data_IF_839687014683
#
_entry.id   IF_839687014683
#
_cell.length_a   1.000
_cell.length_b   1.000
_cell.length_c   1.000
_cell.angle_alpha   90.00
_cell.angle_beta   90.00
_cell.angle_gamma   90.00
#
_symmetry.space_group_name_H-M   'P 1'
#
loop_
_entity.id
_entity.type
_entity.pdbx_description
1 polymer ?
#
# COMPACT_ATOMS: atom_id res chain seq x y z
N UNK A 1 -10.43 -14.09 -80.82
CA UNK A 1 -11.12 -15.67 -80.99
C UNK A 1 -12.04 -15.74 -80.03
N UNK A 2 -13.13 -15.89 -80.15
CA UNK A 2 -14.21 -16.30 -78.91
C UNK A 2 -14.29 -17.98 -78.71
N UNK A 3 -14.14 -18.88 -77.71
CA UNK A 3 -14.37 -19.78 -77.49
C UNK A 3 -15.82 -20.56 -76.43
N UNK A 4 -16.48 -21.10 -77.40
CA UNK A 4 -17.90 -21.45 -76.73
C UNK A 4 -17.53 -23.12 -76.34
N UNK A 5 -17.23 -23.03 -75.30
CA UNK A 5 -16.33 -24.12 -74.22
C UNK A 5 -15.62 -24.26 -73.45
N UNK A 6 -14.93 -25.59 -73.63
CA UNK A 6 -13.53 -25.45 -73.30
C UNK A 6 -12.18 -25.69 -73.81
N UNK A 7 -11.16 -24.49 -73.90
CA UNK A 7 -9.74 -24.07 -74.40
C UNK A 7 -8.86 -25.33 -73.43
N UNK A 8 -8.22 -26.34 -74.03
CA UNK A 8 -7.20 -26.86 -73.13
C UNK A 8 -6.13 -26.39 -73.83
N UNK A 9 -4.66 -25.99 -73.09
CA UNK A 9 -3.10 -25.91 -73.54
C UNK A 9 -2.86 -26.46 -72.82
N UNK A 10 -1.93 -27.41 -73.48
CA UNK A 10 -1.37 -28.41 -72.58
C UNK A 10 0.13 -28.18 -72.17
N UNK A 11 0.63 -26.71 -72.55
CA UNK A 11 2.21 -25.77 -72.03
C UNK A 11 1.88 -24.95 -71.54
N UNK A 12 1.63 -23.73 -73.03
CA UNK A 12 1.47 -22.18 -72.13
C UNK A 12 1.01 -21.60 -72.99
N UNK A 13 -0.03 -20.96 -72.28
CA UNK A 13 -0.77 -19.69 -73.08
C UNK A 13 0.05 -18.75 -73.14
N UNK A 14 -0.51 -17.66 -74.13
CA UNK A 14 0.22 -16.30 -73.47
C UNK A 14 -0.40 -15.24 -74.21
N UNK A 15 -1.20 -14.45 -73.50
CA UNK A 15 -1.80 -13.10 -74.25
C UNK A 15 -1.20 -11.93 -74.26
N UNK A 16 -1.55 -11.19 -75.22
CA UNK A 16 0.08 -10.12 -75.24
C UNK A 16 -0.78 -8.77 -74.94
N UNK A 17 -2.24 -8.38 -74.20
CA UNK A 17 -3.12 -7.61 -73.82
C UNK A 17 -3.79 -8.42 -72.94
N UNK A 18 -5.38 -8.01 -72.75
CA UNK A 18 -6.08 -8.45 -71.86
C UNK A 18 -6.66 -10.02 -71.51
N UNK A 19 -6.59 -10.59 -70.90
CA UNK A 19 -7.52 -11.75 -70.57
C UNK A 19 -8.57 -11.44 -69.65
N UNK A 20 -9.99 -11.64 -70.09
CA UNK A 20 -11.16 -11.15 -69.85
C UNK A 20 -11.78 -12.96 -69.38
N UNK A 21 -12.33 -12.85 -68.29
CA UNK A 21 -12.55 -13.90 -68.11
C UNK A 21 -14.05 -13.45 -67.37
N UNK A 22 -15.18 -13.75 -68.30
CA UNK A 22 -16.47 -13.55 -67.80
C UNK A 22 -16.95 -14.23 -66.91
N UNK A 23 -18.01 -13.32 -66.31
CA UNK A 23 -18.40 -14.31 -64.73
C UNK A 23 -19.67 -15.55 -65.70
N UNK A 24 -19.43 -17.03 -64.81
CA UNK A 24 -20.75 -17.95 -65.12
C UNK A 24 -21.93 -17.14 -65.11
N UNK A 25 -22.35 -17.89 -66.18
CA UNK A 25 -23.85 -17.01 -66.09
C UNK A 25 -24.77 -16.84 -65.10
N UNK A 26 -24.50 -17.60 -63.97
CA UNK A 26 -25.47 -17.50 -62.85
C UNK A 26 -24.34 -16.54 -61.92
N UNK A 27 -25.13 -15.74 -61.32
CA UNK A 27 -24.79 -14.73 -59.83
C UNK A 27 -23.88 -15.84 -58.92
N UNK A 28 -23.27 -15.28 -58.46
CA UNK A 28 -22.28 -16.06 -57.50
C UNK A 28 -21.40 -17.26 -57.37
N UNK A 29 -21.46 -17.98 -58.77
CA UNK A 29 -20.39 -18.68 -59.53
C UNK A 29 -19.17 -18.37 -59.84
N UNK A 30 -18.11 -18.93 -58.87
CA UNK A 30 -16.97 -18.33 -58.90
C UNK A 30 -16.22 -18.40 -60.32
N UNK A 31 -15.34 -17.08 -60.96
CA UNK A 31 -14.72 -17.76 -62.11
C UNK A 31 -12.75 -18.38 -61.19
N UNK A 32 -12.53 -19.69 -61.43
CA UNK A 32 -11.08 -20.45 -61.22
C UNK A 32 -10.08 -20.10 -62.05
N UNK A 33 -9.10 -19.43 -61.44
CA UNK A 33 -7.84 -19.92 -62.38
C UNK A 33 -7.23 -20.56 -61.00
N UNK A 34 -7.14 -22.09 -61.65
CA UNK A 34 -6.09 -22.87 -60.45
C UNK A 34 -5.24 -23.55 -61.37
N UNK A 35 -4.13 -23.86 -60.97
CA UNK A 35 -3.29 -24.86 -61.55
C UNK A 35 -3.28 -25.82 -61.18
N UNK A 36 -3.17 -27.42 -62.20
CA UNK A 36 -3.19 -29.15 -61.34
C UNK A 36 -2.44 -28.90 -60.28
N UNK A 37 -1.57 -28.00 -59.65
CA UNK A 37 -0.92 -28.06 -58.48
C UNK A 37 -1.57 -26.90 -57.35
N UNK A 38 -2.40 -26.55 -57.73
CA UNK A 38 -3.13 -25.43 -56.97
C UNK A 38 -2.75 -23.89 -57.22
N UNK A 39 -1.75 -23.58 -57.51
CA UNK A 39 -0.93 -22.14 -57.42
C UNK A 39 -1.21 -21.14 -58.56
N UNK A 40 -1.30 -19.66 -58.22
CA UNK A 40 -0.98 -19.09 -59.15
C UNK A 40 -0.54 -17.88 -58.63
N UNK A 41 0.67 -17.73 -60.01
CA UNK A 41 1.69 -16.92 -59.91
C UNK A 41 1.55 -15.55 -60.34
N UNK A 42 1.66 -14.08 -59.77
CA UNK A 42 1.38 -12.71 -60.10
C UNK A 42 3.00 -11.86 -59.88
N UNK A 43 3.58 -12.13 -61.14
CA UNK A 43 4.85 -11.31 -60.99
C UNK A 43 4.72 -9.60 -60.37
N UNK A 44 3.99 -9.62 -60.97
CA UNK A 44 3.80 -8.00 -60.66
C UNK A 44 2.78 -7.64 -59.65
N UNK A 45 2.00 -6.42 -60.42
CA UNK A 45 0.49 -5.97 -59.08
C UNK A 45 -0.72 -6.69 -59.19
N UNK A 46 -0.94 -7.20 -58.03
CA UNK A 46 -2.49 -7.53 -58.39
C UNK A 46 -3.53 -6.31 -57.42
N UNK A 47 -4.69 -6.26 -58.28
CA UNK A 47 -5.33 -4.84 -57.53
C UNK A 47 -6.77 -5.80 -57.53
N UNK A 48 -7.89 -5.51 -56.60
CA UNK A 48 -8.71 -5.74 -56.53
C UNK A 48 -9.88 -4.36 -55.83
N UNK A 49 -10.55 -4.01 -56.74
CA UNK A 49 -11.90 -3.72 -56.04
C UNK A 49 -12.61 -3.62 -55.35
N UNK A 50 -12.87 -5.10 -54.79
CA UNK A 50 -13.50 -5.45 -53.79
C UNK A 50 -12.86 -6.45 -52.98
N UNK A 51 -13.75 -6.98 -52.34
CA UNK A 51 -13.60 -8.33 -51.23
C UNK A 51 -12.34 -9.37 -51.09
N UNK A 52 -11.10 -9.40 -50.88
CA UNK A 52 -10.15 -10.54 -51.14
C UNK A 52 -10.64 -11.51 -49.80
N UNK A 53 -11.09 -12.78 -50.00
CA UNK A 53 -10.72 -13.86 -49.03
C UNK A 53 -10.05 -15.24 -49.48
N UNK A 54 -9.35 -15.17 -48.25
CA UNK A 54 -8.40 -16.09 -48.26
C UNK A 54 -8.89 -17.05 -47.54
N UNK A 55 -8.80 -18.36 -47.85
CA UNK A 55 -9.10 -19.74 -46.80
C UNK A 55 -8.04 -20.63 -46.20
N UNK A 56 -6.71 -19.76 -46.50
CA UNK A 56 -5.40 -20.65 -45.73
C UNK A 56 -4.54 -19.32 -45.26
N UNK A 57 -3.22 -19.42 -44.74
CA UNK A 57 -2.48 -18.56 -44.15
C UNK A 57 -1.67 -17.71 -45.60
N UNK A 58 -1.94 -16.30 -45.50
CA UNK A 58 -1.75 -15.04 -45.80
C UNK A 58 -0.01 -15.37 -45.30
N UNK A 59 0.76 -15.82 -46.13
CA UNK A 59 2.66 -15.10 -45.80
C UNK A 59 3.46 -14.37 -46.19
N UNK A 60 3.58 -12.97 -45.57
CA UNK A 60 4.53 -12.15 -46.47
C UNK A 60 5.78 -11.92 -45.85
N UNK A 61 6.73 -12.35 -46.60
CA UNK A 61 7.75 -12.19 -46.63
C UNK A 61 8.04 -10.84 -46.57
N UNK A 62 7.65 -9.86 -46.83
CA UNK A 62 7.92 -8.30 -46.99
C UNK A 62 7.50 -7.59 -45.70
N UNK A 63 6.54 -6.24 -46.38
CA UNK A 63 5.90 -5.39 -45.18
C UNK A 63 3.85 -5.36 -45.71
N UNK A 64 3.17 -5.60 -44.54
CA UNK A 64 2.06 -5.24 -44.79
C UNK A 64 1.47 -3.88 -44.44
N UNK A 65 0.79 -3.63 -45.37
CA UNK A 65 0.34 -2.05 -44.50
C UNK A 65 -1.05 -2.07 -44.84
N UNK A 66 -1.87 -1.27 -44.17
CA UNK A 66 -3.57 -1.39 -43.60
C UNK A 66 -3.24 -0.20 -43.59
N UNK A 67 -4.79 0.37 -44.17
CA UNK A 67 -5.55 1.39 -43.89
C UNK A 67 -7.09 2.04 -43.85
N UNK A 68 -7.40 1.42 -42.69
CA UNK A 68 -8.99 1.03 -42.98
C UNK A 68 -9.23 1.04 -40.73
N UNK A 69 -10.45 1.31 -40.83
CA UNK A 69 -10.90 1.78 -39.35
C UNK A 69 -11.58 0.68 -38.07
N UNK A 70 -11.72 -0.58 -37.83
CA UNK A 70 -12.68 -1.13 -37.40
C UNK A 70 -12.41 -2.43 -36.41
N UNK A 71 -12.25 -3.64 -36.91
CA UNK A 71 -11.81 -5.06 -36.48
C UNK A 71 -9.98 -4.07 -37.33
N UNK A 72 -9.69 -3.31 -36.21
CA UNK A 72 -8.82 -3.85 -35.34
C UNK A 72 -7.94 -4.76 -34.96
N UNK A 73 -7.43 -5.26 -36.44
CA UNK A 73 -6.49 -5.61 -37.15
C UNK A 73 -6.64 -4.35 -38.33
N UNK A 74 -7.43 -3.57 -38.03
CA UNK A 74 -6.64 -2.20 -37.73
C UNK A 74 -5.18 -2.53 -36.84
N UNK A 75 -4.40 -3.04 -37.71
CA UNK A 75 -3.39 -2.33 -37.17
C UNK A 75 -3.47 -1.16 -36.93
N UNK A 76 -4.59 -0.16 -37.31
CA UNK A 76 -5.40 1.66 -36.78
C UNK A 76 -5.51 1.31 -35.20
N UNK A 77 -5.82 0.15 -34.59
CA UNK A 77 -6.07 0.45 -32.73
C UNK A 77 -4.70 -0.55 -32.60
N UNK A 78 -3.80 -1.68 -33.31
CA UNK A 78 -2.96 -1.68 -33.02
C UNK A 78 -2.57 -2.84 -31.37
N UNK A 79 -3.10 -2.17 -30.42
CA UNK A 79 -3.88 -3.07 -30.14
C UNK A 79 -4.58 -4.12 -31.02
N UNK A 80 -4.42 -5.35 -30.76
CA UNK A 80 -5.76 -5.73 -30.95
C UNK A 80 -7.51 -4.97 -30.06
N UNK A 81 -7.53 -3.93 -31.23
CA UNK A 81 -8.58 -2.83 -30.41
C UNK A 81 -9.36 -3.56 -30.25
N UNK A 82 -10.73 -3.55 -29.55
CA UNK A 82 -11.90 -3.89 -29.75
C UNK A 82 -12.38 -2.39 -28.96
N UNK A 83 -12.37 -1.36 -30.05
CA UNK A 83 -13.04 -0.26 -30.17
C UNK A 83 -14.32 -0.21 -31.19
N UNK A 84 -15.50 0.47 -30.62
CA UNK A 84 -16.78 0.03 -31.26
C UNK A 84 -17.32 1.12 -32.21
N UNK A 85 -16.42 2.21 -32.24
CA UNK A 85 -16.88 3.52 -33.48
C UNK A 85 -15.04 3.96 -33.71
N UNK A 86 -14.92 4.84 -34.79
CA UNK A 86 -14.18 5.55 -34.88
C UNK A 86 -14.51 6.66 -33.61
N UNK A 87 -14.16 6.85 -32.13
CA UNK A 87 -14.70 7.37 -30.87
C UNK A 87 -14.98 6.69 -30.14
N UNK A 88 -15.20 5.39 -29.92
CA UNK A 88 -15.35 4.95 -28.40
C UNK A 88 -15.37 3.77 -27.51
N UNK A 89 -15.01 3.22 -26.81
CA UNK A 89 -15.29 1.78 -26.02
C UNK A 89 -13.82 0.96 -26.36
N UNK A 90 -12.74 1.79 -26.12
CA UNK A 90 -11.21 0.63 -26.44
C UNK A 90 -11.22 0.28 -24.55
N UNK A 91 -11.26 -1.34 -24.46
CA UNK A 91 -10.79 -2.03 -23.67
C UNK A 91 -9.62 -1.74 -22.72
N UNK A 92 -8.66 -1.59 -23.88
CA UNK A 92 -7.48 -1.23 -23.46
C UNK A 92 -7.06 0.31 -24.06
N UNK A 93 -7.05 1.49 -23.69
CA UNK A 93 -6.65 2.53 -24.35
C UNK A 93 -5.11 2.83 -23.82
N UNK A 94 -4.12 2.73 -25.30
CA UNK A 94 -2.48 3.24 -25.19
C UNK A 94 -2.51 4.43 -25.64
N UNK A 95 -2.72 5.46 -25.08
CA UNK A 95 -2.27 6.73 -25.40
C UNK A 95 -1.52 7.63 -24.53
N UNK A 96 -1.19 8.53 -24.87
CA UNK A 96 -0.51 9.39 -24.15
C UNK A 96 0.42 9.32 -22.83
N UNK A 97 1.18 8.08 -23.17
CA UNK A 97 2.30 7.62 -22.02
C UNK A 97 1.77 6.67 -20.79
N UNK A 98 0.33 6.21 -21.51
CA UNK A 98 -0.48 5.29 -20.74
C UNK A 98 -1.08 4.21 -20.68
N UNK A 99 -1.60 3.11 -19.87
CA UNK A 99 -2.61 2.07 -20.36
C UNK A 99 -4.28 2.65 -19.36
N UNK A 100 -5.04 2.74 -19.87
CA UNK A 100 -6.13 3.32 -19.23
C UNK A 100 -7.04 1.68 -19.69
N UNK A 101 -7.40 1.45 -18.25
CA UNK A 101 -8.43 0.19 -18.54
C UNK A 101 -10.20 0.85 -17.70
N UNK A 102 -10.74 0.99 -18.62
CA UNK A 102 -12.35 1.39 -18.38
C UNK A 102 -12.88 0.00 -17.17
N UNK A 103 -13.61 0.93 -16.73
CA UNK A 103 -14.74 0.11 -15.56
C UNK A 103 -15.39 -0.59 -16.43
N UNK A 104 -15.76 -1.70 -16.08
CA UNK A 104 -16.57 -2.74 -16.56
C UNK A 104 -17.79 -2.39 -16.15
N UNK A 105 -18.29 -1.94 -15.23
CA UNK A 105 -20.30 -1.81 -14.66
C UNK A 105 -20.44 -1.14 -15.38
N UNK A 106 -20.06 0.37 -15.67
CA UNK A 106 -20.87 1.06 -16.54
C UNK A 106 -19.89 1.96 -17.84
N UNK A 107 -20.53 1.56 -19.01
CA UNK A 107 -19.96 2.00 -20.17
C UNK A 107 -19.70 3.68 -19.49
N UNK A 108 -18.03 3.23 -19.95
CA UNK A 108 -16.94 4.34 -19.40
C UNK A 108 -17.51 6.19 -20.17
N UNK A 109 -18.59 7.00 -19.91
CA UNK A 109 -19.33 8.00 -20.63
C UNK A 109 -18.31 9.27 -20.93
N UNK A 110 -17.46 9.22 -19.76
CA UNK A 110 -15.93 10.15 -19.79
C UNK A 110 -14.76 9.78 -19.36
N UNK A 111 -13.41 10.51 -19.20
CA UNK A 111 -12.59 10.24 -18.11
C UNK A 111 -12.19 9.71 -16.92
N UNK A 112 -13.67 10.45 -16.26
CA UNK A 112 -13.35 10.12 -14.68
C UNK A 112 -14.10 8.51 -14.47
N UNK A 113 -14.34 7.63 -15.63
CA UNK A 113 -14.98 6.08 -15.46
C UNK A 113 -13.66 5.00 -15.72
N UNK A 114 -12.42 5.96 -15.65
CA UNK A 114 -10.97 5.37 -16.36
C UNK A 114 -9.88 4.98 -14.88
N UNK A 115 -9.09 3.70 -14.76
CA UNK A 115 -7.78 3.57 -13.84
C UNK A 115 -7.01 3.63 -15.03
N UNK A 116 -6.28 4.44 -15.34
CA UNK A 116 -5.00 4.69 -15.89
C UNK A 116 -3.73 4.20 -14.96
N UNK A 117 -3.14 2.90 -15.60
CA UNK A 117 -1.55 3.31 -15.61
C UNK A 117 -0.53 3.62 -16.72
N UNK A 118 0.24 4.60 -15.34
CA UNK A 118 0.93 5.35 -16.80
C UNK A 118 1.98 6.01 -16.33
N UNK A 119 3.08 5.84 -17.13
CA UNK A 119 4.42 6.67 -16.41
C UNK A 119 4.54 8.06 -16.64
N UNK A 120 5.33 8.61 -15.38
CA UNK A 120 5.32 10.20 -15.71
C UNK A 120 6.81 10.19 -15.39
N UNK A 121 7.27 11.70 -15.71
CA UNK A 121 8.79 12.14 -15.13
C UNK A 121 8.79 12.66 -13.61
N UNK A 122 9.28 11.90 -12.94
CA UNK A 122 9.89 12.35 -11.94
C UNK A 122 11.37 12.63 -11.16
N UNK A 123 11.76 13.87 -11.61
CA UNK A 123 13.15 13.75 -11.31
C UNK A 123 14.32 13.55 -12.76
N UNK A 124 13.45 13.62 -13.77
CA UNK A 124 14.54 12.95 -14.84
C UNK A 124 14.17 11.51 -15.07
N UNK A 125 13.12 10.95 -14.18
CA UNK A 125 13.29 9.32 -14.21
C UNK A 125 11.40 9.48 -14.55
N UNK A 126 11.22 7.98 -15.29
CA UNK A 126 10.01 7.49 -15.90
C UNK A 126 9.65 6.72 -14.68
N UNK A 127 8.73 6.95 -13.69
CA UNK A 127 8.30 5.99 -13.01
C UNK A 127 6.89 6.06 -12.72
N UNK A 128 6.17 4.83 -12.42
CA UNK A 128 4.59 3.99 -12.51
C UNK A 128 3.52 4.58 -11.77
N UNK A 129 2.77 4.64 -12.41
CA UNK A 129 1.47 5.27 -11.22
C UNK A 129 0.77 4.75 -11.64
N UNK A 130 -0.48 5.15 -11.19
CA UNK A 130 -1.99 4.49 -10.97
C UNK A 130 -2.80 5.80 -10.76
N UNK A 131 -3.71 5.85 -11.68
CA UNK A 131 -4.61 7.32 -11.41
C UNK A 131 -6.10 6.42 -11.49
N UNK A 132 -6.57 7.04 -10.59
CA UNK A 132 -8.11 6.62 -10.55
C UNK A 132 -9.12 7.17 -11.37
N UNK A 133 -10.84 7.24 -11.69
CA UNK A 133 -11.26 8.09 -12.48
C UNK A 133 -11.27 9.66 -11.90
N UNK A 134 -11.15 9.60 -10.46
CA UNK A 134 -11.22 11.31 -9.56
C UNK A 134 -9.38 11.84 -9.86
N UNK A 135 -8.65 11.23 -10.69
CA UNK A 135 -7.80 12.03 -10.60
C UNK A 135 -6.57 11.81 -9.86
N UNK A 136 -7.06 10.95 -8.79
CA UNK A 136 -6.18 10.56 -7.73
C UNK A 136 -5.02 9.73 -8.18
N UNK A 137 -3.76 10.03 -7.80
CA UNK A 137 -2.62 9.04 -8.40
C UNK A 137 -1.91 8.69 -7.49
N UNK A 138 -1.84 7.09 -7.15
CA UNK A 138 -1.08 6.57 -6.42
C UNK A 138 0.41 5.92 -7.43
N UNK A 139 1.78 6.38 -6.63
CA UNK A 139 2.83 5.54 -7.26
C UNK A 139 2.78 4.44 -7.00
N UNK A 140 2.86 3.30 -8.05
CA UNK A 140 2.96 1.76 -7.82
C UNK A 140 4.64 1.42 -7.87
N UNK A 141 5.19 2.08 -8.86
CA UNK A 141 6.42 1.77 -8.61
C UNK A 141 6.95 2.28 -7.37
N UNK A 142 7.00 1.44 -6.04
CA UNK A 142 7.61 1.93 -4.99
C UNK A 142 9.03 1.45 -5.15
N UNK A 143 9.99 0.99 -5.92
CA UNK A 143 11.30 0.97 -5.59
C UNK A 143 11.52 2.08 -5.40
N UNK A 144 11.99 2.28 -4.01
CA UNK A 144 12.93 3.13 -2.92
C UNK A 144 13.89 1.95 -3.49
N UNK A 145 14.54 2.04 -4.61
CA UNK A 145 15.40 2.01 -5.20
C UNK A 145 16.01 3.26 -4.82
N UNK A 146 17.48 2.98 -3.89
CA UNK A 146 17.77 4.28 -3.81
C UNK A 146 18.36 4.90 -4.71
N UNK A 147 18.68 4.71 -5.83
CA UNK A 147 19.52 5.62 -6.98
C UNK A 147 18.37 6.14 -7.57
N UNK A 148 16.99 5.86 -7.42
CA UNK A 148 15.98 7.13 -7.90
C UNK A 148 16.29 8.60 -7.45
N UNK A 149 16.79 8.76 -6.44
CA UNK A 149 17.24 9.68 -5.78
C UNK A 149 18.68 9.99 -5.93
N UNK A 150 19.43 9.25 -6.36
CA UNK A 150 21.08 9.30 -6.85
C UNK A 150 21.44 8.28 -7.85
N UNK A 151 22.00 8.85 -9.09
CA UNK A 151 22.23 8.08 -10.11
C UNK A 151 22.92 7.01 -10.31
N UNK A 152 24.66 7.59 -9.43
CA UNK A 152 25.58 7.45 -10.16
C UNK A 152 25.62 5.77 -9.16
N UNK A 153 24.78 4.95 -8.53
CA UNK A 153 25.50 3.69 -7.48
C UNK A 153 25.60 2.52 -8.25
N UNK A 154 26.03 1.89 -7.59
CA UNK A 154 26.68 0.14 -8.18
C UNK A 154 25.49 -0.64 -7.80
N UNK A 155 24.80 -1.13 -6.69
CA UNK A 155 23.64 -2.12 -6.23
C UNK A 155 22.35 -1.18 -5.32
N UNK A 156 21.54 -2.09 -5.30
CA UNK A 156 20.35 -1.55 -4.43
C UNK A 156 20.64 -0.86 -2.99
N UNK A 157 22.11 -0.72 -2.71
CA UNK A 157 22.60 -0.33 -1.64
C UNK A 157 24.15 0.37 -1.57
N UNK A 158 24.03 0.70 -2.79
CA UNK A 158 25.04 1.49 -3.39
C UNK A 158 25.21 3.27 -2.73
N UNK A 159 23.83 3.68 -3.18
CA UNK A 159 23.51 4.75 -2.55
C UNK A 159 22.89 4.84 -1.29
N UNK A 160 23.45 5.49 -0.63
CA UNK A 160 23.76 5.53 0.73
C UNK A 160 22.43 6.85 1.24
N UNK A 161 21.95 7.34 0.25
CA UNK A 161 20.92 8.64 0.89
C UNK A 161 19.14 7.86 0.59
N UNK A 162 19.17 6.49 0.69
CA UNK A 162 17.92 5.95 0.71
C UNK A 162 18.09 4.92 1.64
N UNK A 163 17.18 5.29 2.67
CA UNK A 163 17.41 4.75 4.11
C UNK A 163 16.06 3.53 4.10
N UNK A 164 16.83 1.81 4.25
CA UNK A 164 16.56 0.34 4.38
C UNK A 164 16.01 0.54 5.69
N UNK A 165 14.68 0.07 5.77
CA UNK A 165 14.26 -0.08 7.30
C UNK A 165 15.12 -0.83 8.51
N UNK A 166 16.50 -1.18 8.02
CA UNK A 166 17.14 -2.12 8.90
C UNK A 166 18.59 -1.63 8.83
N UNK A 167 18.39 -0.17 8.46
CA UNK A 167 19.87 0.70 8.47
C UNK A 167 19.43 1.41 9.96
N UNK A 168 21.33 1.64 10.71
CA UNK A 168 21.31 2.07 12.20
C UNK A 168 21.43 3.73 12.31
N UNK A 169 20.41 4.40 11.75
CA UNK A 169 20.41 5.77 12.02
C UNK A 169 20.84 6.47 13.31
N UNK A 170 21.55 7.24 13.22
CA UNK A 170 22.19 8.51 14.44
C UNK A 170 22.22 9.71 14.04
N UNK A 171 21.40 11.06 14.65
CA UNK A 171 21.75 12.51 14.27
C UNK A 171 21.86 13.26 14.99
N UNK A 172 22.57 14.12 15.20
CA UNK A 172 22.51 15.50 16.48
C UNK A 172 22.04 16.47 15.16
N UNK A 173 20.96 17.15 15.41
CA UNK A 173 20.39 18.30 14.70
C UNK A 173 21.42 19.44 14.99
N UNK A 174 21.32 19.85 16.49
CA UNK A 174 22.00 20.96 16.54
C UNK A 174 23.54 21.62 15.66
N UNK A 175 24.63 20.16 15.57
CA UNK A 175 25.74 20.32 14.73
C UNK A 175 25.65 19.79 13.50
N UNK A 176 24.04 19.58 12.99
CA UNK A 176 23.75 18.98 11.73
C UNK A 176 24.58 18.00 11.17
N UNK A 177 24.87 17.11 11.97
CA UNK A 177 25.35 15.59 11.69
C UNK A 177 24.33 14.54 12.15
N UNK A 178 24.56 13.77 10.92
CA UNK A 178 24.33 12.52 11.26
C UNK A 178 24.81 11.41 10.51
N UNK A 179 24.85 10.17 10.77
CA UNK A 179 25.48 9.19 11.07
C UNK A 179 24.42 7.98 10.55
N UNK A 180 25.16 6.80 9.48
CA UNK A 180 24.09 5.84 8.70
C UNK A 180 24.82 5.01 8.95
N UNK A 181 24.40 3.36 9.47
CA UNK A 181 25.57 2.00 9.07
C UNK A 181 24.31 1.81 7.71
N UNK A 182 24.71 1.31 7.16
CA UNK A 182 24.05 0.46 5.67
C UNK A 182 24.80 -0.62 6.35
N UNK A 183 23.64 -1.83 7.07
CA UNK A 183 23.80 -2.76 7.15
C UNK A 183 23.69 -3.99 5.86
N UNK A 184 22.59 -3.25 5.33
CA UNK A 184 21.76 -3.98 3.98
C UNK A 184 23.04 -3.93 2.63
N UNK A 185 23.91 -2.75 2.56
CA UNK A 185 24.58 -2.54 1.48
C UNK A 185 25.73 -3.90 2.17
N UNK A 186 26.23 -3.79 2.96
CA UNK A 186 27.13 -4.50 3.70
C UNK A 186 27.26 -6.67 3.30
N UNK A 187 25.85 -6.64 4.07
CA UNK A 187 25.22 -8.32 3.29
C UNK A 187 25.03 -8.34 1.70
N UNK A 188 24.71 -7.44 0.76
CA UNK A 188 25.10 -8.02 -0.52
C UNK A 188 26.44 -7.42 -1.38
N UNK A 189 27.27 -7.12 -0.67
CA UNK A 189 28.41 -7.53 -1.31
C UNK A 189 29.22 -8.59 -0.44
N UNK A 190 28.86 -8.92 0.80
CA UNK A 190 29.07 -10.42 1.00
C UNK A 190 28.47 -11.53 0.61
N UNK A 191 27.24 -11.21 0.29
CA UNK A 191 26.38 -12.12 -0.96
C UNK A 191 27.06 -12.22 -2.27
N UNK A 192 27.78 -11.28 -2.92
CA UNK A 192 28.32 -11.15 -3.86
C UNK A 192 29.62 -11.68 -4.05
N UNK A 193 30.59 -11.65 -2.80
CA UNK A 193 31.88 -11.80 -2.59
C UNK A 193 31.73 -13.33 -2.01
N UNK A 194 30.65 -14.25 -2.11
CA UNK A 194 31.09 -15.08 -1.56
C UNK A 194 30.27 -16.38 -2.04
N UNK A 195 28.94 -16.02 -2.68
CA UNK A 195 28.16 -16.88 -3.60
C UNK A 195 26.89 -17.49 -2.78
N UNK A 196 26.86 -16.77 -2.00
CA UNK A 196 25.59 -17.07 -0.69
C UNK A 196 24.90 -16.42 -0.13
N UNK A 197 23.38 -16.65 -0.03
CA UNK A 197 22.68 -15.84 0.42
C UNK A 197 22.20 -15.91 1.81
N UNK A 198 22.85 -14.58 2.86
CA UNK A 198 22.70 -14.32 3.77
C UNK A 198 21.17 -14.01 4.74
N UNK A 199 20.34 -13.51 3.74
CA UNK A 199 18.83 -13.66 3.69
C UNK A 199 18.36 -14.47 4.11
N UNK A 200 17.49 -15.08 5.32
CA UNK A 200 16.49 -16.19 5.77
C UNK A 200 15.52 -16.27 6.15
N UNK A 201 14.26 -16.21 5.44
CA UNK A 201 13.25 -15.97 5.73
C UNK A 201 12.56 -17.38 7.00
N UNK A 202 12.22 -16.84 8.26
CA UNK A 202 11.79 -17.92 9.37
C UNK A 202 10.17 -17.48 9.45
N UNK A 203 9.63 -18.79 10.37
CA UNK A 203 8.64 -18.21 11.42
C UNK A 203 8.71 -17.94 12.49
N UNK A 204 8.27 -16.85 13.04
CA UNK A 204 8.07 -16.19 14.49
C UNK A 204 7.12 -16.99 15.34
N UNK A 205 7.77 -17.38 16.51
CA UNK A 205 8.01 -18.39 17.24
C UNK A 205 6.15 -17.67 18.13
N UNK A 206 5.37 -18.82 18.54
CA UNK A 206 3.56 -18.26 18.49
C UNK A 206 3.64 -16.94 20.23
N UNK A 207 4.59 -16.90 20.69
CA UNK A 207 4.85 -16.14 21.52
C UNK A 207 5.18 -14.77 21.15
N UNK A 208 5.98 -14.26 20.21
CA UNK A 208 6.23 -13.70 19.78
C UNK A 208 5.07 -12.99 18.28
N UNK A 209 4.33 -13.87 18.17
CA UNK A 209 3.06 -13.65 16.90
C UNK A 209 1.75 -12.80 17.87
N UNK A 210 1.60 -11.43 17.06
CA UNK A 210 0.51 -10.79 17.80
C UNK A 210 -1.07 -11.12 17.32
N UNK A 211 -2.00 -11.77 18.01
CA UNK A 211 -3.01 -11.67 17.42
C UNK A 211 -4.28 -11.00 17.10
N UNK A 212 -5.24 -10.69 16.39
CA UNK A 212 -5.54 -9.37 16.26
C UNK A 212 -6.61 -9.13 17.22
N UNK A 213 -6.88 -9.61 18.09
CA UNK A 213 -8.10 -9.64 19.41
C UNK A 213 -6.78 -8.63 20.25
N UNK A 214 -5.34 -9.09 20.96
CA UNK A 214 -4.65 -8.64 21.19
C UNK A 214 -4.25 -7.13 20.67
N UNK A 215 -4.15 -6.93 19.61
CA UNK A 215 -3.41 -5.75 18.88
C UNK A 215 -5.00 -4.47 19.14
N UNK A 216 -5.85 -5.20 19.12
CA UNK A 216 -6.97 -4.62 19.23
C UNK A 216 -7.72 -3.98 20.40
N UNK A 217 -7.46 -4.76 21.64
CA UNK A 217 -7.41 -4.25 22.94
C UNK A 217 -6.58 -3.86 23.46
N UNK A 218 -4.87 -3.65 22.67
CA UNK A 218 -4.59 -2.62 22.79
C UNK A 218 -4.30 -1.17 22.29
N UNK A 219 -4.84 -1.27 21.19
CA UNK A 219 -5.12 -0.13 20.31
C UNK A 219 -6.56 0.37 21.51
N UNK A 220 -7.71 -0.45 21.43
CA UNK A 220 -8.57 0.51 22.70
C UNK A 220 -8.18 1.20 23.95
N UNK A 221 -6.42 0.05 24.67
CA UNK A 221 -6.04 0.98 26.11
C UNK A 221 -5.87 2.21 25.60
N UNK A 222 -5.08 2.56 24.38
CA UNK A 222 -4.10 3.85 24.07
C UNK A 222 -4.99 4.48 23.56
N UNK A 223 -6.30 4.26 23.20
CA UNK A 223 -7.03 5.39 22.80
C UNK A 223 -8.08 5.78 23.79
N UNK A 224 -8.32 5.20 25.21
CA UNK A 224 -8.66 5.47 26.18
C UNK A 224 -7.67 6.45 26.98
N UNK A 225 -6.25 5.93 26.91
CA UNK A 225 -5.50 6.74 27.67
C UNK A 225 -5.34 8.15 26.93
N UNK A 226 -5.56 7.85 25.57
CA UNK A 226 -5.47 9.78 25.08
C UNK A 226 -6.32 9.79 25.14
N UNK A 227 -7.85 10.07 25.89
CA UNK A 227 -9.18 10.69 25.80
C UNK A 227 -8.79 11.27 27.34
N UNK A 228 -8.16 10.30 28.02
CA UNK A 228 -8.04 10.63 29.65
C UNK A 228 -7.06 11.57 29.45
N UNK A 229 -6.14 12.03 28.86
CA UNK A 229 -4.65 12.72 29.03
C UNK A 229 -5.53 14.47 28.54
N UNK A 230 -6.50 13.63 27.31
CA UNK A 230 -7.12 15.11 26.81
C UNK A 230 -8.30 15.88 27.65
N UNK A 231 -8.84 15.03 28.57
CA UNK A 231 -10.06 15.22 29.31
C UNK A 231 -10.21 14.36 30.40
N UNK A 232 -8.96 14.43 31.33
CA UNK A 232 -8.58 13.98 32.97
C UNK A 232 -10.30 14.30 33.89
N UNK A 233 -10.70 15.14 33.96
CA UNK A 233 -11.41 15.62 34.24
C UNK A 233 -13.12 15.00 34.04
N UNK A 234 -14.09 14.12 35.10
CA UNK A 234 -15.40 14.19 34.86
C UNK A 234 -16.17 15.49 35.81
N UNK A 235 -16.86 15.92 35.54
CA UNK A 235 -18.26 16.71 36.59
C UNK A 235 -18.96 15.65 37.27
N UNK A 236 -18.94 15.84 38.62
CA UNK A 236 -19.57 14.71 39.72
C UNK A 236 -20.40 15.99 40.59
N UNK A 237 -21.37 15.01 41.23
CA UNK A 237 -22.80 16.10 41.68
C UNK A 237 -22.16 16.67 43.36
N UNK A 238 -22.48 17.07 43.37
CA UNK A 238 -22.29 18.48 45.13
C UNK A 238 -22.51 16.88 45.58
N UNK A 239 -23.37 15.82 46.17
CA UNK A 239 -23.41 14.62 47.07
C UNK A 239 -22.20 14.03 47.14
N UNK A 240 -21.39 13.71 45.79
CA UNK A 240 -20.41 12.87 45.42
C UNK A 240 -18.80 13.36 45.88
N UNK A 241 -19.00 15.07 45.44
CA UNK A 241 -17.64 15.99 46.05
C UNK A 241 -17.08 15.50 48.00
N UNK A 242 -18.44 16.08 48.18
CA UNK A 242 -17.87 15.75 50.26
C UNK A 242 -17.77 14.44 50.79
N UNK A 243 -16.57 14.10 51.71
CA UNK A 243 -16.71 13.29 52.63
C UNK A 243 -16.97 14.03 53.83
N UNK A 244 -17.31 13.26 55.11
CA UNK A 244 -17.03 13.67 56.50
C UNK A 244 -15.42 12.61 56.84
N UNK A 245 -14.92 13.83 56.98
CA UNK A 245 -12.83 13.27 57.45
C UNK A 245 -12.97 13.56 59.22
N UNK A 246 -12.15 12.08 59.55
CA UNK A 246 -11.56 12.85 60.50
C UNK A 246 -10.52 13.59 61.44
N UNK A 247 -10.77 14.71 61.87
CA UNK A 247 -9.68 15.44 62.35
C UNK A 247 -8.76 14.72 63.08
N UNK A 248 -7.07 14.66 62.89
CA UNK A 248 -6.26 14.33 63.26
C UNK A 248 -5.42 15.06 64.42
N UNK A 249 -5.02 15.43 65.37
CA UNK A 249 -3.75 15.82 65.77
C UNK A 249 -2.88 15.49 65.75
N UNK A 250 -1.66 16.26 65.76
CA UNK A 250 0.04 15.86 66.36
C UNK A 250 -0.38 15.38 67.36
N UNK A 251 -0.08 14.35 68.17
CA UNK A 251 0.28 13.95 69.27
C UNK A 251 2.58 13.33 69.11
N UNK A 252 2.66 13.64 70.19
CA UNK A 252 4.11 13.53 70.77
C UNK A 252 4.16 11.77 71.33
N UNK A 253 4.24 11.12 70.84
CA UNK A 253 4.88 9.66 71.31
C UNK A 253 6.47 9.64 71.67
N UNK A 254 6.66 9.38 72.88
CA UNK A 254 8.00 8.78 72.66
C UNK A 254 8.28 7.61 72.37
N UNK A 255 9.09 7.11 71.44
CA UNK A 255 9.57 5.48 71.10
C UNK A 255 11.25 5.15 71.68
N UNK A 256 11.16 3.88 72.39
CA UNK A 256 12.39 3.57 72.13
C UNK A 256 12.99 3.10 71.03
N UNK A 257 14.28 3.74 70.73
CA UNK A 257 14.49 3.28 69.19
C UNK A 257 16.20 2.92 68.93
N UNK A 258 16.43 1.61 69.08
CA UNK A 258 17.63 1.06 69.15
C UNK A 258 18.55 1.60 68.16
N UNK A 259 19.06 2.55 68.68
CA UNK A 259 20.28 2.57 67.94
C UNK A 259 21.92 2.51 68.38
N UNK A 260 22.92 2.56 67.71
CA UNK A 260 24.35 1.97 67.24
C UNK A 260 25.46 2.57 67.91
N UNK A 261 26.14 2.25 69.03
CA UNK A 261 27.52 3.14 68.51
C UNK A 261 28.42 2.32 69.24
N UNK A 262 29.71 2.45 68.53
CA UNK A 262 31.30 1.93 68.87
C UNK A 262 31.80 2.24 70.50
N UNK A 263 32.02 1.13 70.91
CA UNK A 263 32.65 1.47 72.01
C UNK A 263 34.52 1.42 71.82
N UNK A 264 35.16 2.53 71.60
CA UNK A 264 36.64 2.44 71.55
C UNK A 264 37.18 1.66 72.40
N UNK A 265 36.83 1.51 73.54
CA UNK A 265 37.25 0.27 74.60
C UNK A 265 37.33 -0.75 74.42
N UNK A 266 36.55 -1.30 73.98
CA UNK A 266 36.15 -2.87 73.65
C UNK A 266 36.32 -3.12 72.32
N UNK A 267 36.42 -2.13 70.93
CA UNK A 267 36.27 -2.42 70.35
C UNK A 267 35.30 -2.91 69.28
N UNK A 268 33.99 -2.75 69.69
CA UNK A 268 33.03 -3.26 69.51
C UNK A 268 31.70 -2.80 69.21
N UNK A 269 31.09 -2.84 68.27
CA UNK A 269 29.43 -2.01 68.08
C UNK A 269 28.57 -2.52 69.28
N UNK A 270 28.06 -1.43 70.20
CA UNK A 270 27.10 -2.29 71.10
C UNK A 270 25.66 -1.08 70.33
N UNK A 271 24.01 -1.87 70.90
CA UNK A 271 23.33 -1.63 70.64
C UNK A 271 22.77 -0.55 72.05
N UNK A 272 22.17 0.74 71.76
CA UNK A 272 21.86 1.37 72.87
C UNK A 272 20.28 1.98 72.87
N UNK A 273 19.33 2.09 73.84
CA UNK A 273 18.10 3.06 73.47
C UNK A 273 18.27 3.83 73.48
N UNK A 274 17.91 4.58 72.81
CA UNK A 274 17.72 6.42 72.55
C UNK A 274 16.05 6.24 72.73
N UNK A 275 15.78 7.29 73.45
CA UNK A 275 14.05 7.99 73.43
C UNK A 275 14.10 8.79 72.26
N UNK A 276 13.16 8.60 71.30
CA UNK A 276 12.87 9.40 70.25
C UNK A 276 11.51 10.17 70.21
N UNK A 277 11.43 11.31 70.12
CA UNK A 277 9.58 11.94 70.30
C UNK A 277 9.90 11.81 68.96
N UNK A 278 8.23 10.85 68.24
CA UNK A 278 7.69 11.24 66.81
C UNK A 278 6.53 11.25 66.96
N UNK A 279 6.31 12.77 65.97
CA UNK A 279 4.75 13.04 65.92
C UNK A 279 4.34 12.23 65.20
N UNK A 280 3.25 11.65 66.09
CA UNK A 280 2.08 10.63 65.28
C UNK A 280 0.54 11.50 65.37
N UNK A 281 -0.04 11.29 64.17
CA UNK A 281 -1.51 11.92 64.13
C UNK A 281 -2.41 10.98 64.49
N UNK A 282 -2.91 11.68 66.05
CA UNK A 282 -3.68 10.72 66.67
C UNK A 282 -5.43 11.04 66.23
N UNK A 283 -6.24 9.91 66.42
CA UNK A 283 -7.69 10.14 65.60
C UNK A 283 -8.56 11.14 67.33
N UNK A 284 -8.98 12.31 66.87
CA UNK A 284 -9.48 13.08 67.90
C UNK A 284 -11.24 12.91 68.03
N UNK A 285 -11.78 11.98 67.15
CA UNK A 285 -13.04 11.25 67.05
C UNK A 285 -13.74 12.66 66.70
N UNK A 286 -13.71 14.10 66.52
CA UNK A 286 -14.41 15.39 65.75
C UNK A 286 -14.22 14.97 64.49
N UNK A 287 -15.37 14.95 63.55
CA UNK A 287 -15.58 14.74 61.92
C UNK A 287 -15.67 16.36 61.51
N UNK A 288 -15.04 16.21 60.56
CA UNK A 288 -15.35 17.65 59.74
C UNK A 288 -15.65 17.53 58.30
N UNK A 289 -16.46 18.05 57.89
CA UNK A 289 -17.05 18.05 56.31
C UNK A 289 -16.00 18.97 55.65
N UNK A 290 -15.98 18.40 54.06
CA UNK A 290 -14.75 18.49 53.84
C UNK A 290 -14.55 18.10 52.15
N UNK A 291 -14.13 18.63 51.18
CA UNK A 291 -14.06 17.92 50.32
C UNK A 291 -13.01 16.73 50.19
N UNK A 292 -13.27 15.55 49.33
CA UNK A 292 -13.09 14.42 49.24
C UNK A 292 -11.63 14.42 48.30
N UNK A 293 -11.03 13.79 48.76
CA UNK A 293 -9.17 14.22 48.48
C UNK A 293 -9.25 13.75 46.60
N UNK A 294 -8.88 14.50 45.81
CA UNK A 294 -8.86 14.63 44.42
C UNK A 294 -9.64 15.11 44.00
N UNK A 295 -11.05 15.67 44.26
CA UNK A 295 -11.86 16.52 43.90
C UNK A 295 -11.70 17.81 44.12
N UNK A 296 -11.75 19.02 43.06
CA UNK A 296 -11.28 20.27 42.63
C UNK A 296 -12.93 20.68 42.50
N UNK A 297 -13.16 22.22 43.47
CA UNK A 297 -14.20 22.83 42.69
C UNK A 297 -13.70 23.98 41.61
N UNK A 298 -14.61 24.28 40.71
CA UNK A 298 -14.63 25.09 39.79
C UNK A 298 -14.93 26.57 40.14
N UNK A 299 -14.45 27.24 40.44
CA UNK A 299 -15.31 28.80 41.22
C UNK A 299 -15.78 29.66 39.83
N UNK A 300 -15.59 29.31 38.83
CA UNK A 300 -15.87 29.81 37.51
C UNK A 300 -17.42 29.66 36.78
N UNK A 301 -17.33 28.25 36.98
CA UNK A 301 -18.64 27.18 36.37
C UNK A 301 -19.36 26.98 37.97
N UNK A 302 -18.73 27.04 39.03
CA UNK A 302 -19.79 26.19 40.03
C UNK A 302 -19.64 24.90 40.30
N UNK A 303 -19.22 24.16 39.51
CA UNK A 303 -18.73 22.56 39.52
C UNK A 303 -17.76 22.12 40.31
N UNK A 304 -18.10 20.65 40.62
CA UNK A 304 -16.99 20.00 40.93
C UNK A 304 -16.46 18.50 40.07
N UNK A 305 -15.19 18.38 40.28
CA UNK A 305 -14.49 17.84 39.46
C UNK A 305 -13.61 16.74 40.12
N UNK A 306 -13.62 15.66 39.48
CA UNK A 306 -12.92 14.69 39.66
C UNK A 306 -11.84 13.54 38.47
N UNK A 307 -10.61 13.19 39.15
CA UNK A 307 -10.50 12.62 37.51
C UNK A 307 -11.05 11.40 37.08
N UNK A 308 -11.35 11.23 36.22
CA UNK A 308 -11.61 10.31 35.49
C UNK A 308 -11.30 8.76 35.39
N UNK A 309 -11.32 7.83 35.52
CA UNK A 309 -11.20 6.39 35.01
C UNK A 309 -11.08 5.75 34.31
N UNK A 310 -10.09 4.92 33.31
CA UNK A 310 -10.07 3.95 32.06
C UNK A 310 -11.44 3.44 31.76
N UNK A 311 -11.85 2.88 33.01
CA UNK A 311 -13.23 2.22 33.07
C UNK A 311 -14.80 3.23 32.26
N UNK A 312 -14.29 4.60 32.87
CA UNK A 312 -15.64 5.88 32.36
C UNK A 312 -15.62 6.12 31.38
N UNK A 313 -14.15 5.67 30.44
CA UNK A 313 -14.54 6.14 28.64
C UNK A 313 -14.60 5.32 27.81
N UNK A 314 -15.87 6.02 27.09
CA UNK A 314 -16.68 5.39 25.87
C UNK A 314 -15.73 5.48 24.95
N UNK A 315 -15.08 4.68 24.07
CA UNK A 315 -14.17 4.88 23.20
C UNK A 315 -15.62 5.01 21.69
N UNK A 316 -15.17 6.07 21.02
CA UNK A 316 -16.16 6.47 19.78
C UNK A 316 -16.24 5.35 18.41
N UNK A 317 -17.00 4.80 17.82
CA UNK A 317 -16.76 3.62 16.69
C UNK A 317 -15.63 3.79 16.13
N UNK A 318 -14.93 5.00 15.66
CA UNK A 318 -13.99 4.97 14.77
C UNK A 318 -12.46 5.73 15.74
N UNK A 319 -12.66 5.56 16.96
CA UNK A 319 -11.40 5.27 17.99
C UNK A 319 -9.82 4.61 17.51
N UNK A 320 -10.21 3.17 17.05
CA UNK A 320 -9.39 2.33 16.25
C UNK A 320 -9.76 1.81 15.27
N UNK A 321 -9.08 2.34 14.10
CA UNK A 321 -8.93 2.12 12.59
C UNK A 321 -9.51 0.63 12.76
N UNK A 322 -9.97 0.29 11.57
CA UNK A 322 -9.76 -0.86 10.99
C UNK A 322 -9.07 -1.55 10.48
N UNK A 323 -8.58 -2.54 10.65
CA UNK A 323 -7.46 -2.96 9.45
C UNK A 323 -7.40 -3.10 8.23
N UNK A 324 -6.45 -2.47 7.07
CA UNK A 324 -6.98 -3.36 6.16
C UNK A 324 -6.94 -4.22 5.43
N UNK A 325 -8.11 -4.51 4.72
CA UNK A 325 -8.47 -6.12 4.28
C UNK A 325 -7.49 -7.09 3.61
N UNK A 326 -6.02 -6.41 3.08
CA UNK A 326 -5.53 -7.21 2.83
C UNK A 326 -4.71 -8.14 4.29
N UNK A 327 -4.84 -7.07 5.45
CA UNK A 327 -4.04 -7.99 6.33
C UNK A 327 -4.96 -9.05 6.74
N UNK A 328 -6.69 -8.56 6.83
CA UNK A 328 -7.43 -9.32 7.53
C UNK A 328 -7.79 -10.77 6.42
N UNK A 329 -7.30 -10.57 5.03
CA UNK A 329 -7.19 -11.80 4.17
C UNK A 329 -5.83 -12.87 4.14
N UNK A 330 -5.10 -12.29 5.47
CA UNK A 330 -3.80 -13.30 4.80
C UNK A 330 -2.99 -13.61 6.50
N UNK A 331 -4.04 -12.77 7.55
CA UNK A 331 -4.02 -13.22 8.61
C UNK A 331 -4.88 -15.17 9.13
N UNK A 332 -3.95 -15.77 9.46
CA UNK A 332 -4.28 -17.41 9.57
C UNK A 332 -5.28 -17.15 10.45
N UNK A 333 -6.36 -17.91 9.98
CA UNK A 333 -7.56 -18.38 10.75
C UNK A 333 -7.00 -19.47 11.68
N UNK A 334 -5.85 -19.37 12.65
CA UNK A 334 -5.60 -19.93 13.73
C UNK A 334 -6.88 -20.58 14.67
N UNK A 335 -7.41 -21.33 14.58
CA UNK A 335 -8.69 -22.02 14.75
C UNK A 335 -8.35 -23.14 16.27
N UNK A 336 -9.21 -22.14 17.17
CA UNK A 336 -8.71 -23.44 18.90
C UNK A 336 -7.85 -24.00 19.56
#
# INVERSE_FOLDING_TARGET
MEVDGDLTVNKTASVNENLKINPASAPGTPNFISGSNGDAYIKDQLEVDGNTNMAGTLDVKGNLIVDSSVLSVNATYNTVGIGTAAGSYDKLTISGGGIALSEQASVPWDEEDLAKFYAKEVNGRAEMFVMDGYSQYTQISSHADPKLFNPGADSSFSDLSVVLPFSFHHGNKYIGKGTVVDLAGLVAEVEKHYGKSFTTVYDLPPEETETLQSRQTRLELRAKERILAETPEVEISIKEAWEDAEIKEPIVKTHLITRYRYDLTREQVIPFQVEENVTELASTGRYERRLKEGVRFDESTGKFYRQRTLDEIQLPPDAVPPLPQWILSRVPQRGK
#
